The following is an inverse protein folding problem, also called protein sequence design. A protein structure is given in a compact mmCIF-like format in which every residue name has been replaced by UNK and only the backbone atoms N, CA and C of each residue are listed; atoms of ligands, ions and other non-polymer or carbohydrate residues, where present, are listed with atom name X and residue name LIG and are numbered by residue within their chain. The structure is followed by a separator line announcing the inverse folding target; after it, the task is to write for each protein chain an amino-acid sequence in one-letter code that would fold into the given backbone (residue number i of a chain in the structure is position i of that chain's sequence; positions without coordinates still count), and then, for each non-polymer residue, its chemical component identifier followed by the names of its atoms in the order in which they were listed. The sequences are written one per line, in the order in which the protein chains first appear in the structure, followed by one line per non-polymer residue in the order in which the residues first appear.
data_IF_875019688824
#
_entry.id   IF_875019688824
#
_cell.length_a   1.000
_cell.length_b   1.000
_cell.length_c   1.000
_cell.angle_alpha   90.00
_cell.angle_beta   90.00
_cell.angle_gamma   90.00
#
_symmetry.space_group_name_H-M   'P 1'
#
loop_
_entity.id
_entity.type
_entity.pdbx_description
1 polymer ?
#
# COMPACT_ATOMS: atom_id res chain seq x y z
N UNK A 1 6.85 -7.11 -15.17
CA UNK A 1 7.93 -5.89 -14.99
C UNK A 1 7.84 -4.17 -15.14
N UNK A 2 7.22 -4.47 -16.29
CA UNK A 2 7.27 -3.08 -16.86
C UNK A 2 5.84 -2.04 -15.64
N UNK A 3 5.05 -2.89 -15.33
CA UNK A 3 3.71 -2.02 -14.34
C UNK A 3 4.74 -2.11 -13.05
N UNK A 4 5.40 -2.69 -12.76
CA UNK A 4 5.93 -2.67 -11.35
C UNK A 4 7.20 -1.02 -11.68
N UNK A 5 7.62 -0.66 -12.67
CA UNK A 5 8.54 0.53 -12.64
C UNK A 5 7.22 1.55 -12.80
N UNK A 6 6.38 1.45 -13.60
CA UNK A 6 5.66 2.58 -13.67
C UNK A 6 4.92 3.49 -12.05
N UNK A 7 4.62 2.19 -11.55
CA UNK A 7 4.07 2.33 -10.02
C UNK A 7 5.30 3.41 -9.24
N UNK A 8 6.60 2.70 -9.64
CA UNK A 8 7.97 3.12 -9.09
C UNK A 8 7.73 4.31 -9.06
N UNK A 9 7.99 5.12 -10.57
CA UNK A 9 7.71 6.17 -11.26
C UNK A 9 6.85 7.68 -11.19
N UNK A 10 5.42 6.92 -10.70
CA UNK A 10 4.34 8.02 -10.19
C UNK A 10 4.61 8.12 -8.92
N UNK A 11 4.75 7.56 -8.28
CA UNK A 11 4.63 7.67 -6.56
C UNK A 11 5.90 8.63 -6.15
N UNK A 12 7.23 8.55 -7.16
CA UNK A 12 8.29 9.40 -6.67
C UNK A 12 7.58 10.70 -7.62
N UNK A 13 6.99 10.87 -8.50
CA UNK A 13 5.83 12.02 -9.27
C UNK A 13 5.37 13.03 -7.89
N UNK A 14 4.71 11.71 -6.90
CA UNK A 14 3.53 12.55 -5.97
C UNK A 14 4.39 13.30 -5.01
N UNK A 15 5.71 12.19 -4.90
CA UNK A 15 6.73 12.30 -3.39
C UNK A 15 6.71 13.94 -3.59
N UNK A 16 7.66 14.21 -4.95
CA UNK A 16 7.94 15.38 -5.07
C UNK A 16 7.07 16.47 -5.58
N UNK A 17 6.15 16.84 -5.30
CA UNK A 17 4.65 17.27 -5.22
C UNK A 17 4.37 17.66 -4.20
N UNK A 18 4.69 16.73 -3.03
CA UNK A 18 4.37 16.88 -1.60
C UNK A 18 2.94 16.24 -0.90
N UNK A 19 2.77 15.13 -1.00
CA UNK A 19 1.57 14.31 -0.52
C UNK A 19 1.73 14.62 0.24
N UNK A 20 -0.04 14.55 1.03
CA UNK A 20 0.05 14.16 2.86
C UNK A 20 -0.02 12.82 2.94
N UNK A 21 -0.63 12.01 2.48
CA UNK A 21 -0.73 10.53 2.32
C UNK A 21 -0.58 9.72 1.02
N UNK A 22 -0.76 8.84 0.81
CA UNK A 22 -0.97 7.60 0.01
C UNK A 22 -2.07 6.82 0.11
N UNK A 23 -3.06 6.67 -0.68
CA UNK A 23 -3.98 5.56 -0.75
C UNK A 23 -3.45 4.69 -2.33
N UNK A 24 -3.88 3.30 -1.95
CA UNK A 24 -3.78 1.91 -2.80
C UNK A 24 -2.85 1.52 -2.49
N UNK A 25 -1.94 0.48 -3.22
CA UNK A 25 -2.67 0.71 -4.68
C UNK A 25 -3.93 -0.46 -4.97
N UNK A 26 -4.39 -0.61 -5.78
CA UNK A 26 -5.68 -1.22 -6.14
C UNK A 26 -5.23 -3.11 -6.27
N UNK A 27 -4.02 -3.14 -7.16
CA UNK A 27 -2.97 -4.34 -7.15
C UNK A 27 -2.86 -4.70 -6.08
N UNK A 28 -2.74 -5.96 -5.01
CA UNK A 28 -1.65 -6.78 -4.31
C UNK A 28 0.02 -6.69 -4.67
N UNK A 29 0.07 -6.81 -6.01
CA UNK A 29 1.62 -7.31 -6.58
C UNK A 29 2.14 -6.08 -6.31
N UNK A 30 1.77 -5.01 -6.46
CA UNK A 30 2.68 -3.63 -6.22
C UNK A 30 2.09 -3.16 -4.50
N UNK A 31 1.89 -3.44 -3.81
CA UNK A 31 1.15 -3.01 -2.23
C UNK A 31 3.00 -2.76 -2.07
N UNK A 32 3.59 -3.98 -1.51
CA UNK A 32 5.13 -3.58 -1.15
C UNK A 32 6.31 -2.57 -1.89
N UNK A 33 6.00 -2.16 -2.83
CA UNK A 33 6.57 -1.13 -3.42
C UNK A 33 6.04 0.01 -2.86
N UNK A 34 4.70 0.02 -2.52
CA UNK A 34 4.18 1.58 -2.65
C UNK A 34 4.08 1.27 -0.73
N UNK A 35 4.30 0.46 -0.25
CA UNK A 35 4.84 0.23 1.59
C UNK A 35 5.94 0.65 1.79
N UNK A 36 6.84 0.12 1.04
CA UNK A 36 8.51 0.01 1.45
C UNK A 36 8.45 1.73 1.08
N UNK A 37 8.14 2.25 0.04
CA UNK A 37 8.64 4.16 0.14
C UNK A 37 8.01 4.66 1.02
N UNK A 38 6.52 4.41 1.48
CA UNK A 38 5.80 5.14 2.24
C UNK A 38 6.59 5.10 3.47
N UNK A 39 6.61 3.82 3.97
CA UNK A 39 7.40 3.63 5.19
C UNK A 39 8.61 4.51 5.20
N UNK A 40 9.54 4.32 3.73
CA UNK A 40 11.25 5.03 4.04
C UNK A 40 10.80 6.88 3.97
N UNK A 41 9.74 7.17 3.48
CA UNK A 41 9.78 8.92 3.62
C UNK A 41 8.69 9.39 4.92
N UNK A 42 8.12 8.15 5.54
CA UNK A 42 7.24 8.16 7.11
C UNK A 42 5.94 9.13 6.29
N UNK A 43 5.26 8.52 5.49
CA UNK A 43 4.29 8.97 4.74
C UNK A 43 3.11 7.97 5.22
N UNK A 44 1.79 8.28 5.31
CA UNK A 44 0.89 7.43 6.08
C UNK A 44 0.67 6.89 4.34
N UNK A 45 0.15 5.61 4.14
CA UNK A 45 -0.35 4.59 3.07
C UNK A 45 -1.73 4.00 3.53
N UNK A 46 -2.08 4.22 3.12
CA UNK A 46 -3.92 3.74 3.29
C UNK A 46 -4.33 2.56 2.47
N UNK A 47 -4.30 1.56 2.61
CA UNK A 47 -4.70 0.21 1.42
C UNK A 47 -6.20 -0.07 1.98
N UNK A 48 -7.03 -0.66 0.47
CA UNK A 48 -8.29 -1.09 0.42
C UNK A 48 -8.34 -2.41 -0.57
N UNK A 49 -7.38 -3.33 -0.76
CA UNK A 49 -7.39 -4.38 -0.93
C UNK A 49 -7.85 -5.53 -0.20
N UNK A 50 -8.47 -6.45 -0.57
CA UNK A 50 -8.57 -8.08 0.15
C UNK A 50 -7.28 -8.31 0.73
N UNK A 51 -7.14 -9.07 1.61
CA UNK A 51 -5.98 -9.87 1.98
C UNK A 51 -6.23 -11.31 2.68
N UNK A 52 -5.89 -12.34 2.41
CA UNK A 52 -5.70 -13.45 2.39
C UNK A 52 -5.44 -13.90 3.90
N UNK A 53 -5.87 -15.06 4.89
CA UNK A 53 -6.11 -14.94 6.24
C UNK A 53 -4.50 -15.88 6.04
N UNK A 54 -3.44 -14.94 7.09
CA UNK A 54 -2.68 -15.09 7.12
C UNK A 54 -1.10 -14.37 6.87
N UNK A 55 -2.03 -13.27 5.75
CA UNK A 55 -0.94 -11.93 5.40
C UNK A 55 -1.06 -11.47 6.69
N UNK A 56 0.84 -11.00 7.20
CA UNK A 56 0.73 -10.01 7.83
C UNK A 56 1.00 -8.49 7.70
N UNK A 57 0.70 -7.71 8.46
CA UNK A 57 1.01 -6.61 8.14
C UNK A 57 2.34 -6.13 8.68
N UNK A 58 3.13 -6.01 7.94
CA UNK A 58 4.53 -5.66 7.91
C UNK A 58 5.15 -4.17 7.73
N UNK A 59 3.96 -3.10 7.53
CA UNK A 59 4.95 -1.91 7.62
C UNK A 59 4.28 -0.82 8.73
N UNK A 60 4.81 -0.37 9.49
CA UNK A 60 4.83 0.40 10.65
C UNK A 60 3.90 1.96 9.68
N UNK A 61 3.77 2.19 8.58
CA UNK A 61 3.34 3.44 8.38
C UNK A 61 2.12 2.70 7.53
N UNK A 62 1.49 1.67 7.54
CA UNK A 62 0.20 1.36 6.26
C UNK A 62 -0.91 0.83 6.97
N UNK A 63 -1.96 1.16 6.62
CA UNK A 63 -2.95 0.59 7.62
C UNK A 63 -3.93 0.15 6.37
N UNK A 64 -4.89 -0.98 6.68
CA UNK A 64 -5.71 -1.49 5.52
C UNK A 64 -6.88 -1.46 5.87
N UNK A 65 -7.95 -0.51 5.13
CA UNK A 65 -8.99 -0.17 5.89
C UNK A 65 -10.08 -1.28 4.72
N UNK A 66 -9.79 -2.50 4.57
CA UNK A 66 -10.79 -3.59 3.76
C UNK A 66 -10.93 -4.34 5.33
N UNK A 67 -12.28 -4.29 4.82
CA UNK A 67 -13.00 -5.76 5.98
C UNK A 67 -12.32 -6.78 6.04
N UNK A 68 -11.45 -7.14 7.55
CA UNK A 68 -10.57 -8.35 7.79
C UNK A 68 -11.71 -9.23 7.38
N UNK A 69 -11.01 -10.36 6.71
CA UNK A 69 -11.67 -11.89 6.23
C UNK A 69 -11.88 -12.31 7.64
N UNK A 70 -11.50 -12.30 8.82
CA UNK A 70 -11.87 -12.82 10.36
C UNK A 70 -13.13 -12.18 10.48
N UNK A 71 -14.01 -11.28 10.12
CA UNK A 71 -14.88 -10.47 10.29
C UNK A 71 -16.29 -10.93 9.56
N UNK A 72 -15.84 -12.26 8.63
CA UNK A 72 -17.23 -12.85 8.23
C UNK A 72 -16.76 -14.54 8.19
N UNK A 73 -15.88 -15.05 9.01
CA UNK A 73 -15.92 -16.58 9.54
C UNK A 73 -17.05 -16.79 9.94
N UNK A 74 -18.15 -17.74 9.48
CA UNK A 74 -18.87 -18.57 10.01
C UNK A 74 -18.25 -20.03 9.97
#
# INVERSE_FOLDING_TARGET
MVEFIAVLTLICELLADGVAAIFGPKFAQTRDIVSSIASRFNIPHIEFSFREIGENDTSANSINIYPSSKMYGK
#
